data_IF_485736926434
#
_entry.id   IF_485736926434
#
_cell.length_a   1.000
_cell.length_b   1.000
_cell.length_c   1.000
_cell.angle_alpha   90.00
_cell.angle_beta   90.00
_cell.angle_gamma   90.00
#
_symmetry.space_group_name_H-M   'P 1'
#
loop_
_entity.id
_entity.type
_entity.pdbx_description
1 polymer ?
#
# COMPACT_ATOMS: atom_id res chain seq x y z
N UNK A 1 -1.47 -8.92 14.74
CA UNK A 1 -2.18 -9.33 15.60
C UNK A 1 -3.26 -8.77 16.02
N UNK A 2 -3.14 -7.39 16.79
CA UNK A 2 -3.82 -6.29 17.15
C UNK A 2 -5.22 -6.20 15.58
N UNK A 3 -5.00 -6.29 14.79
CA UNK A 3 -6.14 -5.56 13.57
C UNK A 3 -7.31 -6.98 13.59
N UNK A 4 -6.48 -8.34 14.04
CA UNK A 4 -7.23 -9.80 13.18
C UNK A 4 -8.34 -9.69 15.43
N UNK A 5 -7.69 -9.52 16.24
CA UNK A 5 -8.16 -9.43 17.29
C UNK A 5 -9.58 -8.01 17.93
N UNK A 6 -9.47 -7.45 16.63
CA UNK A 6 -10.18 -6.12 16.41
C UNK A 6 -11.34 -6.57 15.41
N UNK A 7 -10.92 -7.40 14.69
CA UNK A 7 -12.55 -8.14 13.35
C UNK A 7 -12.74 -8.85 14.58
N UNK A 8 -12.37 -9.80 15.24
CA UNK A 8 -13.00 -10.80 15.91
C UNK A 8 -13.79 -9.90 17.03
N UNK A 9 -13.59 -9.06 17.76
CA UNK A 9 -14.66 -8.39 18.56
C UNK A 9 -15.54 -7.33 18.04
N UNK A 10 -15.28 -6.70 17.05
CA UNK A 10 -16.52 -6.52 15.77
C UNK A 10 -17.32 -7.26 15.56
N UNK A 11 -17.15 -8.46 15.13
CA UNK A 11 -17.98 -9.77 14.23
C UNK A 11 -18.85 -10.17 15.99
N UNK A 12 -18.11 -10.37 17.27
CA UNK A 12 -18.63 -10.71 18.24
C UNK A 12 -19.77 -9.75 18.81
N UNK A 13 -19.80 -8.19 18.82
CA UNK A 13 -20.64 -7.23 19.38
C UNK A 13 -21.40 -7.29 17.93
N UNK A 14 -21.14 -7.47 16.37
CA UNK A 14 -22.17 -7.62 15.81
C UNK A 14 -23.26 -8.75 15.98
N UNK A 15 -22.39 -9.91 16.16
CA UNK A 15 -23.38 -11.30 16.64
C UNK A 15 -23.97 -10.94 18.10
N UNK A 16 -23.76 -10.31 19.50
CA UNK A 16 -24.69 -9.85 20.02
C UNK A 16 -25.80 -8.85 20.36
N UNK A 17 -25.50 -7.72 18.90
CA UNK A 17 -26.33 -6.71 18.82
C UNK A 17 -28.09 -7.56 17.64
N UNK A 18 -27.44 -8.17 16.82
CA UNK A 18 -28.29 -8.78 16.19
C UNK A 18 -27.56 -9.52 15.01
N UNK A 19 -27.86 -10.90 15.70
CA UNK A 19 -27.31 -12.37 14.65
C UNK A 19 -28.39 -12.32 13.41
N UNK A 20 -27.83 -11.27 12.85
CA UNK A 20 -28.37 -11.48 11.27
C UNK A 20 -28.02 -11.03 10.39
N UNK A 21 -27.77 -11.73 9.59
CA UNK A 21 -27.03 -11.84 8.11
C UNK A 21 -26.35 -10.41 7.85
N UNK A 22 -27.48 -9.42 7.73
CA UNK A 22 -27.09 -8.01 7.53
C UNK A 22 -26.26 -7.62 8.44
N UNK A 23 -26.42 -7.83 9.46
CA UNK A 23 -25.40 -6.63 10.87
C UNK A 23 -24.02 -7.46 10.42
N UNK A 24 -23.81 -8.38 9.94
CA UNK A 24 -22.52 -9.25 9.71
C UNK A 24 -21.75 -8.50 8.05
N UNK A 25 -22.63 -8.80 6.88
CA UNK A 25 -22.27 -7.99 6.22
C UNK A 25 -21.83 -6.53 6.01
N UNK A 26 -22.75 -5.62 6.81
CA UNK A 26 -22.19 -4.23 7.50
C UNK A 26 -20.68 -4.23 8.11
N UNK A 27 -20.49 -5.15 9.01
CA UNK A 27 -19.33 -5.22 9.99
C UNK A 27 -18.07 -5.58 9.21
N UNK A 28 -18.30 -6.38 7.84
CA UNK A 28 -17.30 -7.26 7.03
C UNK A 28 -17.25 -5.81 6.33
N UNK A 29 -18.25 -5.26 5.67
CA UNK A 29 -18.07 -4.09 4.76
C UNK A 29 -17.07 -2.68 5.50
N UNK A 30 -17.67 -2.66 6.31
CA UNK A 30 -16.70 -1.61 7.16
C UNK A 30 -15.16 -1.77 7.90
N UNK A 31 -15.03 -3.15 7.74
CA UNK A 31 -13.59 -3.67 8.04
C UNK A 31 -12.81 -3.46 6.72
N UNK A 32 -13.53 -3.47 5.57
CA UNK A 32 -12.28 -3.96 3.88
C UNK A 32 -12.52 -2.10 4.04
N UNK A 33 -13.40 -1.26 4.52
CA UNK A 33 -12.79 -0.48 4.03
C UNK A 33 -11.84 0.45 5.11
N UNK A 34 -11.78 -0.03 6.08
CA UNK A 34 -10.88 0.15 6.95
C UNK A 34 -9.54 -0.04 6.65
N UNK A 35 -9.70 -1.53 6.16
CA UNK A 35 -8.40 -1.90 5.49
C UNK A 35 -7.70 -1.36 4.32
N UNK A 36 -8.61 -0.61 3.36
CA UNK A 36 -8.26 -0.27 2.27
C UNK A 36 -7.62 1.13 2.56
N UNK A 37 -7.96 2.04 3.38
CA UNK A 37 -7.67 3.16 4.06
C UNK A 37 -5.90 2.99 4.16
N UNK A 38 -5.97 1.87 4.60
CA UNK A 38 -4.45 1.55 5.44
C UNK A 38 -3.61 0.69 4.51
N UNK A 39 -4.05 0.83 2.87
CA UNK A 39 -3.24 0.41 1.88
C UNK A 39 -2.70 1.42 1.20
N UNK A 40 -1.25 2.02 1.51
CA UNK A 40 -0.54 2.68 1.23
C UNK A 40 0.65 2.13 0.39
N UNK A 41 1.09 3.20 -0.86
CA UNK A 41 1.70 2.94 -1.68
C UNK A 41 3.12 2.27 -1.34
N UNK A 42 4.02 2.10 -1.83
CA UNK A 42 5.02 1.42 -1.15
C UNK A 42 6.41 1.18 -2.25
N UNK A 43 7.97 0.82 -1.32
CA UNK A 43 8.41 0.32 -2.42
C UNK A 43 8.93 -0.86 -1.29
N UNK A 44 9.15 -2.00 -1.76
CA UNK A 44 9.43 -3.32 -1.36
C UNK A 44 10.80 -4.03 -1.92
N UNK A 45 12.01 -4.92 -1.54
CA UNK A 45 12.82 -5.13 -2.07
C UNK A 45 12.58 -6.10 -3.18
N UNK A 46 11.81 -6.76 -3.70
CA UNK A 46 11.06 -7.29 -4.48
C UNK A 46 10.11 -6.43 -5.85
N UNK A 47 9.77 -5.14 -5.37
CA UNK A 47 9.38 -4.31 -6.79
C UNK A 47 8.33 -3.30 -5.52
N UNK A 48 7.68 -2.87 -6.26
CA UNK A 48 6.73 -1.19 -5.68
C UNK A 48 5.60 -2.06 -5.84
N UNK A 49 4.62 -2.03 -4.65
CA UNK A 49 3.66 -1.91 -4.17
C UNK A 49 2.69 -0.81 -4.28
N UNK A 50 1.31 -1.43 -5.28
CA UNK A 50 0.57 0.29 -5.67
C UNK A 50 -0.69 -0.59 -5.43
N UNK A 51 -1.15 0.36 -4.36
CA UNK A 51 -3.17 0.02 -4.47
C UNK A 51 -3.91 0.82 -5.64
N UNK A 52 -4.56 -0.73 -6.26
CA UNK A 52 -5.22 -0.81 -7.38
C UNK A 52 -6.50 -1.03 -6.88
N UNK A 53 -7.19 0.01 -6.98
CA UNK A 53 -9.08 -0.20 -6.82
C UNK A 53 -9.26 -0.88 -5.17
N UNK A 54 -9.04 -1.86 -4.73
CA UNK A 54 -9.28 -2.46 -3.74
C UNK A 54 -7.91 -3.67 -2.89
N UNK A 55 -7.20 -3.54 -3.92
CA UNK A 55 -6.24 -4.66 -3.65
C UNK A 55 -4.20 -4.03 -3.54
N UNK A 56 -3.16 -4.35 -3.27
CA UNK A 56 -2.11 -3.77 -3.79
C UNK A 56 -1.61 -4.53 -4.27
N UNK A 57 -1.35 -3.85 -5.96
CA UNK A 57 -0.20 -4.51 -6.78
C UNK A 57 0.83 -4.51 -7.18
N UNK A 58 1.58 -5.37 -6.70
CA UNK A 58 3.41 -5.92 -6.53
C UNK A 58 3.93 -5.69 -8.52
N UNK A 59 4.49 -4.40 -8.34
CA UNK A 59 5.05 -4.84 -9.79
C UNK A 59 7.00 -4.76 -9.31
N UNK A 60 7.06 -6.47 -9.86
CA UNK A 60 8.11 -6.48 -9.87
C UNK A 60 9.14 -5.75 -10.49
N UNK A 61 10.82 -5.78 -9.98
CA UNK A 61 11.55 -5.05 -10.57
C UNK A 61 11.77 -5.05 -12.15
N UNK A 62 11.75 -5.77 -12.46
CA UNK A 62 12.32 -6.72 -13.91
C UNK A 62 10.92 -5.91 -14.99
N UNK A 63 9.77 -5.42 -14.60
CA UNK A 63 8.86 -4.96 -15.26
C UNK A 63 9.20 -2.96 -15.36
N UNK A 64 10.19 -2.84 -14.35
CA UNK A 64 10.46 -0.93 -14.41
C UNK A 64 11.10 -0.94 -15.79
N UNK A 65 10.78 -0.04 -16.66
CA UNK A 65 11.35 0.67 -17.67
C UNK A 65 12.21 1.64 -17.08
N UNK A 66 11.84 2.64 -16.36
CA UNK A 66 12.22 3.75 -16.05
C UNK A 66 12.25 4.35 -14.96
N UNK A 67 13.47 4.56 -13.58
CA UNK A 67 13.14 5.17 -12.28
C UNK A 67 13.93 6.61 -12.23
N UNK A 68 13.14 7.87 -11.95
CA UNK A 68 13.40 8.95 -11.90
C UNK A 68 12.93 9.30 -10.41
N UNK A 69 14.11 10.00 -9.51
CA UNK A 69 13.83 10.83 -8.50
C UNK A 69 13.94 12.12 -8.99
N UNK A 70 13.02 12.65 -8.42
CA UNK A 70 12.40 14.44 -8.31
C UNK A 70 12.51 14.66 -6.52
N UNK A 71 13.46 15.87 -6.73
CA UNK A 71 13.30 16.48 -5.21
C UNK A 71 12.60 17.58 -5.37
N UNK A 72 11.50 18.05 -4.68
CA UNK A 72 10.38 18.42 -4.01
C UNK A 72 11.27 19.70 -2.67
N UNK A 73 10.44 20.56 -2.45
CA UNK A 73 11.11 20.96 -1.11
C UNK A 73 11.05 20.15 0.26
N UNK A 74 9.30 19.89 0.43
CA UNK A 74 9.71 18.64 1.90
C UNK A 74 9.94 17.31 1.70
N UNK A 75 9.67 16.83 0.31
CA UNK A 75 9.33 15.26 -0.35
C UNK A 75 10.49 14.93 -1.42
N UNK A 76 10.23 14.05 -1.45
CA UNK A 76 10.85 13.24 -2.51
C UNK A 76 9.71 12.63 -3.84
N UNK A 77 9.65 13.15 -4.89
CA UNK A 77 8.81 12.19 -5.49
C UNK A 77 9.12 11.21 -6.36
N UNK A 78 8.97 9.91 -5.95
CA UNK A 78 9.65 9.21 -7.18
C UNK A 78 8.82 8.56 -7.93
N UNK A 79 9.41 8.61 -9.30
CA UNK A 79 8.78 7.96 -10.89
C UNK A 79 9.31 6.78 -11.30
N UNK A 80 7.83 6.02 -11.40
CA UNK A 80 8.12 4.76 -12.13
C UNK A 80 7.54 4.52 -13.58
N UNK A 81 8.20 3.92 -14.30
CA UNK A 81 7.46 3.64 -16.08
C UNK A 81 7.51 2.73 -15.98
N UNK A 82 6.31 1.62 -16.18
CA UNK A 82 5.58 0.20 -16.21
C UNK A 82 5.38 0.16 -17.55
N UNK A 83 4.16 -0.26 -17.64
CA UNK A 83 3.38 0.26 -18.64
C UNK A 83 2.37 1.35 -18.76
N UNK A 84 2.33 2.27 -17.74
CA UNK A 84 2.13 3.40 -17.02
C UNK A 84 3.16 4.50 -16.54
N UNK A 85 2.85 5.54 -15.96
CA UNK A 85 3.35 6.53 -14.99
C UNK A 85 2.88 6.22 -13.81
N UNK A 86 3.67 5.68 -13.07
CA UNK A 86 3.36 5.58 -11.65
C UNK A 86 4.55 6.90 -10.48
N UNK A 87 4.00 7.33 -9.95
CA UNK A 87 4.09 8.64 -9.12
C UNK A 87 4.05 8.25 -7.75
N UNK A 88 5.40 8.44 -6.49
CA UNK A 88 4.71 8.18 -5.16
C UNK A 88 5.72 8.94 -4.59
N UNK A 89 5.16 9.54 -3.47
CA UNK A 89 5.63 10.90 -2.84
C UNK A 89 6.38 10.44 -1.25
N UNK A 90 7.07 10.71 -0.86
CA UNK A 90 8.23 10.15 0.18
C UNK A 90 8.85 11.55 1.19
N UNK A 91 8.93 11.00 2.21
CA UNK A 91 9.73 11.98 3.15
C UNK A 91 11.43 11.87 2.38
N UNK A 92 12.04 12.97 2.65
CA UNK A 92 13.33 12.98 2.31
C UNK A 92 14.27 11.90 2.80
N UNK A 93 13.71 11.51 4.16
CA UNK A 93 14.84 10.93 5.07
C UNK A 93 15.20 9.59 4.18
N UNK A 94 13.90 9.29 3.44
CA UNK A 94 14.27 8.06 2.75
C UNK A 94 14.57 7.98 1.55
N UNK A 95 15.38 9.34 1.07
CA UNK A 95 15.95 9.00 -0.31
C UNK A 95 16.91 7.76 -0.11
N UNK A 96 18.17 7.90 0.74
CA UNK A 96 19.21 6.63 0.88
C UNK A 96 18.80 5.27 0.79
N UNK A 97 17.98 5.10 1.38
CA UNK A 97 17.04 4.01 1.22
C UNK A 97 16.55 3.66 -0.03
N UNK A 98 15.69 4.37 -0.70
CA UNK A 98 15.42 4.15 -1.46
C UNK A 98 16.49 4.10 -3.19
N UNK A 99 17.50 5.10 -3.15
CA UNK A 99 18.57 4.97 -3.97
C UNK A 99 19.41 3.70 -3.50
N UNK A 100 19.32 2.88 -2.57
CA UNK A 100 20.29 1.42 -2.20
C UNK A 100 19.30 0.68 -2.66
N UNK A 101 18.27 0.70 -2.49
CA UNK A 101 16.93 -0.51 -3.38
C UNK A 101 17.10 -0.17 -4.86
N UNK A 102 16.91 0.52 -5.77
CA UNK A 102 17.28 1.61 -7.10
C UNK A 102 18.71 0.72 -7.16
N UNK A 103 19.73 0.99 -6.89
CA UNK A 103 21.09 0.65 -7.33
C UNK A 103 20.93 -0.93 -7.18
N UNK A 104 20.66 -1.74 -6.47
CA UNK A 104 20.52 -3.13 -6.39
C UNK A 104 19.62 -3.72 -7.06
N UNK A 105 19.10 -3.32 -7.50
CA UNK A 105 18.19 -3.35 -9.20
C UNK A 105 18.90 -2.61 -10.28
N UNK A 106 19.56 -2.31 -10.32
CA UNK A 106 20.14 -1.86 -11.36
C UNK A 106 19.04 -1.13 -12.36
N UNK A 107 18.68 0.10 -11.50
CA UNK A 107 17.59 0.95 -11.98
C UNK A 107 18.41 2.79 -11.95
N UNK A 108 19.45 2.43 -11.95
CA UNK A 108 20.53 3.39 -11.54
C UNK A 108 21.72 3.27 -11.38
#
# INVERSE_FOLDING_TARGET
MTLIIALALMLFAGYKLKNDLVGYIIVLSWWLAFFTSIVSAGISERGIIHPWQLVAKLYRWDRIRSFSIEKKEKTIMVNFKIFRDLRQEYDKSNLDKIKKIAKKNKLI
#
